data_IF_376251809114
#
_entry.id   IF_376251809114
#
_cell.length_a   1.000
_cell.length_b   1.000
_cell.length_c   1.000
_cell.angle_alpha   90.00
_cell.angle_beta   90.00
_cell.angle_gamma   90.00
#
_symmetry.space_group_name_H-M   'P 1'
#
loop_
_entity.id
_entity.type
_entity.pdbx_description
1 polymer ?
#
# COMPACT_ATOMS: atom_id res chain seq x y z
N UNK A 1 39.50 -2.42 57.93
CA UNK A 1 39.69 -2.78 56.73
C UNK A 1 38.22 -2.35 56.42
N UNK A 2 38.05 -1.56 55.34
CA UNK A 2 36.93 -1.07 55.09
C UNK A 2 36.50 -1.36 53.40
N UNK A 3 35.53 -2.03 53.24
CA UNK A 3 34.66 -3.06 52.50
C UNK A 3 34.05 -1.40 51.50
N UNK A 4 34.81 -0.99 50.34
CA UNK A 4 34.16 -0.46 49.17
C UNK A 4 33.13 -1.45 48.41
N UNK A 5 31.55 -0.75 48.41
CA UNK A 5 30.81 -1.44 47.75
C UNK A 5 31.07 -1.03 46.59
N UNK A 6 31.45 -1.19 45.12
CA UNK A 6 30.96 -0.91 44.14
C UNK A 6 29.90 -1.20 43.53
N UNK A 7 28.99 -0.15 43.37
CA UNK A 7 27.51 -0.01 42.50
C UNK A 7 27.85 -0.40 41.06
N UNK A 8 27.04 -0.75 40.72
CA UNK A 8 27.08 -0.98 38.89
C UNK A 8 26.83 0.10 38.71
N UNK A 9 27.78 0.87 37.32
CA UNK A 9 27.68 1.48 36.64
C UNK A 9 26.72 1.64 36.01
N UNK A 10 25.62 2.38 35.97
CA UNK A 10 23.77 2.32 35.05
C UNK A 10 24.85 2.52 33.73
N UNK A 11 24.55 1.58 32.92
CA UNK A 11 25.07 2.08 31.53
C UNK A 11 24.16 2.67 30.58
N UNK A 12 24.55 3.81 30.46
CA UNK A 12 23.76 4.48 29.81
C UNK A 12 23.28 4.09 28.20
N UNK A 13 21.93 3.87 28.39
CA UNK A 13 21.46 3.27 26.74
C UNK A 13 21.96 4.13 25.99
N UNK A 14 22.51 4.13 24.96
CA UNK A 14 22.45 4.53 23.49
C UNK A 14 21.10 4.99 23.12
N UNK A 15 21.12 6.15 22.73
CA UNK A 15 20.01 6.97 22.07
C UNK A 15 19.45 5.95 20.82
N UNK A 16 18.21 5.68 20.45
CA UNK A 16 17.68 4.70 19.35
C UNK A 16 18.09 5.67 17.99
N UNK A 17 18.67 5.01 17.46
CA UNK A 17 18.50 6.16 15.76
C UNK A 17 17.27 6.33 15.72
N UNK A 18 16.94 7.31 14.96
CA UNK A 18 15.76 8.12 14.25
C UNK A 18 15.37 7.92 13.08
N UNK A 19 14.31 6.88 12.90
CA UNK A 19 14.19 7.76 11.13
C UNK A 19 12.75 8.36 11.22
N UNK A 20 13.00 9.42 10.00
CA UNK A 20 11.84 10.12 9.33
C UNK A 20 11.66 9.90 7.67
N UNK A 21 10.40 9.12 7.94
CA UNK A 21 9.80 8.31 7.05
C UNK A 21 8.69 9.88 5.90
N UNK A 22 8.58 9.50 4.58
CA UNK A 22 8.15 10.70 3.86
C UNK A 22 6.85 10.06 3.10
N UNK A 23 5.47 9.98 3.55
CA UNK A 23 4.56 9.03 3.03
C UNK A 23 3.85 8.31 3.86
N UNK A 24 2.79 8.62 4.35
CA UNK A 24 1.65 7.78 5.12
C UNK A 24 0.96 6.44 4.58
N UNK A 25 1.41 5.98 3.55
CA UNK A 25 0.56 4.97 2.28
C UNK A 25 1.30 3.86 3.10
N UNK A 26 0.34 2.12 2.36
CA UNK A 26 1.30 1.08 2.45
C UNK A 26 2.75 1.15 2.68
N UNK A 27 3.80 1.56 1.76
CA UNK A 27 4.95 1.26 1.74
C UNK A 27 5.30 1.90 2.90
N UNK A 28 5.53 2.93 3.35
CA UNK A 28 5.34 4.02 4.82
C UNK A 28 4.91 3.30 6.07
N UNK A 29 3.98 2.52 6.18
CA UNK A 29 3.83 2.15 7.53
C UNK A 29 4.49 0.95 7.72
N UNK A 30 4.51 0.16 6.40
CA UNK A 30 5.42 -1.05 6.28
C UNK A 30 7.09 -0.52 6.49
N UNK A 31 7.19 0.54 6.36
CA UNK A 31 9.06 0.62 6.22
C UNK A 31 9.12 0.87 7.95
N UNK A 32 7.57 1.86 8.80
CA UNK A 32 7.44 1.85 10.07
C UNK A 32 7.79 0.48 10.75
N UNK A 33 6.85 -0.10 10.52
CA UNK A 33 6.66 -1.42 11.03
C UNK A 33 8.49 -2.21 11.29
N UNK A 34 8.84 -2.18 10.04
CA UNK A 34 9.72 -2.74 9.97
C UNK A 34 10.83 -2.15 11.11
N UNK A 35 11.13 -0.34 10.86
CA UNK A 35 12.27 0.43 11.26
C UNK A 35 11.91 0.02 12.79
N UNK A 36 11.08 0.17 13.69
CA UNK A 36 10.21 0.06 15.47
C UNK A 36 10.91 -1.49 15.61
N UNK A 37 10.83 -2.40 14.89
CA UNK A 37 11.30 -3.87 14.81
C UNK A 37 12.67 -3.84 15.06
N UNK A 38 13.17 -3.28 14.25
CA UNK A 38 14.85 -2.99 14.11
C UNK A 38 15.44 -2.15 15.31
N UNK A 39 14.58 -1.51 16.52
CA UNK A 39 14.67 -0.66 17.21
C UNK A 39 15.07 0.90 16.94
N UNK A 40 14.83 1.45 15.86
CA UNK A 40 14.41 2.64 15.78
C UNK A 40 13.36 3.11 16.41
N UNK A 41 13.84 4.41 16.35
CA UNK A 41 12.75 5.62 16.57
C UNK A 41 12.09 6.11 15.30
N UNK A 42 10.76 6.26 14.94
CA UNK A 42 9.68 6.56 13.73
C UNK A 42 9.78 7.51 13.86
N UNK A 43 9.28 8.54 12.84
CA UNK A 43 8.50 9.75 12.72
C UNK A 43 7.95 9.35 10.89
N UNK A 44 6.92 9.33 11.13
CA UNK A 44 5.92 9.49 9.81
C UNK A 44 5.25 10.68 8.87
N UNK A 45 5.59 11.79 7.61
CA UNK A 45 5.23 12.48 7.49
C UNK A 45 4.35 12.40 6.52
N UNK A 46 3.03 12.87 6.48
CA UNK A 46 1.89 12.65 5.65
C UNK A 46 1.46 14.12 5.43
N UNK A 47 0.90 14.20 4.33
CA UNK A 47 0.35 15.09 3.81
C UNK A 47 -1.40 15.45 4.21
N UNK A 48 -2.07 14.25 4.01
CA UNK A 48 -3.66 13.98 4.35
C UNK A 48 -3.13 14.31 5.78
N UNK A 49 -4.19 15.10 6.26
CA UNK A 49 -5.07 15.68 7.64
C UNK A 49 -5.30 14.48 8.60
N UNK A 50 -5.22 13.33 7.72
CA UNK A 50 -5.78 12.25 8.64
C UNK A 50 -6.07 11.01 8.29
N UNK A 51 -6.23 9.97 8.91
CA UNK A 51 -6.03 8.73 8.05
C UNK A 51 -7.39 8.48 6.96
N UNK A 52 -6.66 7.53 5.68
CA UNK A 52 -7.91 7.55 4.80
C UNK A 52 -9.19 6.80 5.25
N UNK A 53 -10.07 7.18 5.14
CA UNK A 53 -11.04 5.97 5.24
C UNK A 53 -11.90 5.11 4.10
N UNK A 54 -10.62 5.73 3.08
CA UNK A 54 -11.52 5.19 1.55
C UNK A 54 -10.50 5.42 0.56
N UNK A 55 -10.59 4.88 -0.50
CA UNK A 55 -9.56 5.00 -1.43
C UNK A 55 -10.61 5.90 -2.64
N UNK A 56 -9.75 6.89 -2.92
CA UNK A 56 -10.62 7.72 -4.35
C UNK A 56 -10.82 6.69 -5.19
N UNK A 57 -9.53 6.04 -5.54
CA UNK A 57 -9.35 4.93 -6.74
C UNK A 57 -10.17 3.68 -6.49
N UNK A 58 -10.71 3.71 -5.30
CA UNK A 58 -11.50 2.15 -5.07
C UNK A 58 -10.77 1.19 -4.98
N UNK A 59 -9.50 1.17 -5.27
CA UNK A 59 -8.23 -0.06 -5.25
C UNK A 59 -8.76 -1.40 -4.41
N UNK A 60 -8.31 -2.21 -5.06
CA UNK A 60 -8.46 -3.63 -4.59
C UNK A 60 -6.98 -3.64 -4.72
N UNK A 61 -6.67 -4.54 -3.48
CA UNK A 61 -4.91 -4.91 -3.64
C UNK A 61 -4.91 -6.70 -3.53
N UNK A 62 -3.69 -7.34 -4.15
CA UNK A 62 -3.47 -8.86 -4.07
C UNK A 62 -2.23 -8.59 -3.54
N UNK A 63 -2.49 -9.15 -2.19
CA UNK A 63 -1.19 -10.16 -0.99
C UNK A 63 -0.54 -11.18 -1.39
N UNK A 64 0.09 -11.07 -1.97
CA UNK A 64 1.26 -12.73 -1.81
C UNK A 64 1.59 -13.06 -0.34
N UNK A 65 1.43 -14.61 -0.59
CA UNK A 65 2.05 -15.32 0.50
C UNK A 65 2.96 -14.47 1.65
N UNK A 66 4.36 -13.89 1.04
CA UNK A 66 5.51 -13.17 2.02
C UNK A 66 4.44 -11.96 2.05
N UNK A 67 4.09 -11.44 1.44
CA UNK A 67 3.12 -9.93 2.29
C UNK A 67 2.68 -10.26 3.44
N UNK A 68 1.48 -11.35 3.51
CA UNK A 68 0.62 -12.17 4.05
C UNK A 68 1.60 -12.30 5.49
N UNK A 69 2.76 -13.04 5.81
CA UNK A 69 3.61 -13.37 6.72
C UNK A 69 4.20 -12.09 6.97
N UNK A 70 4.85 -11.12 6.83
CA UNK A 70 5.37 -10.05 7.13
C UNK A 70 4.01 -9.31 7.54
N UNK A 71 2.73 -9.39 7.33
CA UNK A 71 1.75 -8.44 8.06
C UNK A 71 1.24 -8.53 9.08
N UNK A 72 1.40 -10.43 9.34
CA UNK A 72 1.25 -10.77 10.33
C UNK A 72 2.13 -10.63 11.83
N UNK A 73 3.28 -10.64 11.31
CA UNK A 73 4.41 -10.42 12.12
C UNK A 73 4.48 -8.92 12.67
N UNK A 74 4.11 -8.47 12.24
CA UNK A 74 4.24 -6.47 12.60
C UNK A 74 2.78 -6.42 13.23
N UNK A 75 1.60 -7.00 12.65
CA UNK A 75 0.20 -6.53 13.28
C UNK A 75 -0.50 -7.51 14.59
N UNK A 76 0.34 -8.82 14.72
CA UNK A 76 0.42 -10.12 16.08
C UNK A 76 -0.89 -10.16 16.19
N UNK A 77 -1.92 -9.77 15.24
CA UNK A 77 -2.98 -10.43 14.83
C UNK A 77 -3.52 -11.08 13.60
N UNK A 78 -3.09 -12.41 13.44
CA UNK A 78 -3.20 -13.13 12.33
C UNK A 78 -4.71 -13.43 12.08
N UNK A 79 -5.75 -13.45 12.79
CA UNK A 79 -7.36 -13.55 12.41
C UNK A 79 -8.07 -12.17 12.29
N UNK A 80 -7.48 -10.77 12.51
CA UNK A 80 -7.89 -9.85 11.62
C UNK A 80 -7.03 -9.41 10.00
N UNK A 81 -6.10 -9.73 9.62
CA UNK A 81 -5.70 -10.05 8.25
C UNK A 81 -6.71 -10.84 7.83
N UNK A 82 -7.20 -11.60 8.00
CA UNK A 82 -8.40 -12.64 7.62
C UNK A 82 -9.73 -12.12 7.31
N UNK A 83 -10.33 -11.57 8.58
CA UNK A 83 -11.41 -10.50 8.44
C UNK A 83 -11.34 -9.81 7.20
N UNK A 84 -10.63 -9.07 6.99
CA UNK A 84 -10.57 -7.76 6.26
C UNK A 84 -9.74 -8.34 4.95
N UNK A 85 -9.69 -9.21 4.38
CA UNK A 85 -9.22 -10.34 2.94
C UNK A 85 -9.97 -11.37 2.84
N UNK A 86 -10.30 -11.14 1.59
CA UNK A 86 -10.68 -12.60 0.50
C UNK A 86 -9.48 -13.44 0.05
N UNK A 87 -9.95 -14.66 0.20
CA UNK A 87 -8.85 -15.59 -0.45
C UNK A 87 -8.74 -15.42 -1.64
N UNK A 88 -7.90 -15.74 -2.72
CA UNK A 88 -7.69 -15.88 -3.96
C UNK A 88 -6.46 -17.10 -3.91
N UNK A 89 -7.32 -18.33 -3.89
CA UNK A 89 -6.47 -19.74 -4.25
C UNK A 89 -6.17 -19.79 -5.67
N UNK A 90 -6.53 -19.34 -6.80
CA UNK A 90 -5.96 -19.61 -7.59
C UNK A 90 -6.36 -18.44 -8.96
N UNK A 91 -5.36 -18.75 -10.03
CA UNK A 91 -5.16 -17.31 -10.97
C UNK A 91 -5.94 -17.87 -11.97
N UNK A 92 -6.68 -17.52 -13.34
CA UNK A 92 -7.20 -17.73 -14.11
C UNK A 92 -6.73 -16.83 -15.13
N UNK A 93 -6.05 -16.93 -16.27
CA UNK A 93 -6.20 -16.22 -17.20
C UNK A 93 -6.89 -16.87 -18.57
N UNK A 94 -7.41 -16.56 -19.07
CA UNK A 94 -8.55 -16.70 -20.47
C UNK A 94 -8.57 -15.83 -21.28
N UNK A 95 -8.49 -16.22 -22.78
CA UNK A 95 -8.87 -15.63 -23.85
C UNK A 95 -10.22 -15.73 -24.22
N UNK A 96 -10.63 -14.38 -24.60
CA UNK A 96 -12.17 -13.84 -24.70
C UNK A 96 -12.05 -14.43 -26.39
N UNK A 97 -12.55 -14.03 -27.01
CA UNK A 97 -12.91 -14.19 -28.58
C UNK A 97 -14.02 -13.38 -29.11
N UNK A 98 -14.19 -13.02 -30.26
CA UNK A 98 -15.16 -11.88 -30.92
C UNK A 98 -16.70 -12.37 -30.24
N UNK A 99 -16.86 -14.18 -30.45
CA UNK A 99 -18.08 -14.81 -30.12
C UNK A 99 -18.26 -14.59 -28.64
N UNK A 100 -17.56 -14.29 -28.01
CA UNK A 100 -17.62 -14.35 -26.57
C UNK A 100 -17.25 -16.40 -26.16
N UNK A 101 -16.37 -16.71 -26.83
CA UNK A 101 -16.00 -18.04 -26.77
C UNK A 101 -15.14 -18.07 -25.26
N UNK A 102 -14.86 -18.80 -24.59
CA UNK A 102 -13.39 -18.73 -23.71
C UNK A 102 -12.53 -19.69 -24.22
N UNK A 103 -11.51 -19.11 -23.73
CA UNK A 103 -10.12 -20.35 -23.77
C UNK A 103 -9.31 -20.23 -22.85
N UNK A 104 -8.87 -21.36 -22.01
CA UNK A 104 -8.03 -20.88 -20.22
C UNK A 104 -6.69 -21.32 -21.66
N UNK A 105 -6.32 -19.97 -20.88
CA UNK A 105 -4.68 -19.63 -21.27
C UNK A 105 -3.48 -20.77 -19.86
N UNK A 106 -3.75 -19.93 -19.24
CA UNK A 106 -3.21 -20.74 -17.72
C UNK A 106 -3.63 -20.41 -16.69
N UNK A 107 -3.62 -21.05 -15.78
CA UNK A 107 -4.06 -21.42 -14.82
C UNK A 107 -3.05 -21.66 -13.23
N UNK A 108 -3.06 -21.04 -12.05
CA UNK A 108 -2.44 -21.35 -10.79
C UNK A 108 -3.10 -21.34 -9.82
N UNK A 109 -3.36 -23.01 -9.50
CA UNK A 109 -4.29 -23.85 -8.41
C UNK A 109 -3.84 -23.57 -7.31
N UNK A 110 -2.36 -22.54 -7.43
CA UNK A 110 -1.80 -22.79 -5.77
C UNK A 110 -1.44 -21.14 -5.65
N UNK A 111 -2.03 -20.03 -6.07
CA UNK A 111 -1.43 -18.34 -6.03
C UNK A 111 -1.34 -18.19 -4.71
N UNK A 112 -2.48 -18.96 -3.90
CA UNK A 112 -2.15 -18.55 -2.26
C UNK A 112 -2.52 -17.42 -1.99
N UNK A 113 -2.64 -16.38 -2.92
CA UNK A 113 -3.14 -14.75 -2.30
C UNK A 113 -4.04 -14.24 -1.30
N UNK A 114 -3.79 -13.24 -0.98
CA UNK A 114 -5.63 -12.39 -0.64
C UNK A 114 -5.72 -11.42 -1.05
N UNK A 115 -6.98 -11.20 -1.68
CA UNK A 115 -7.50 -9.93 -1.94
C UNK A 115 -7.97 -8.77 -0.96
N UNK A 116 -7.37 -7.67 -0.53
CA UNK A 116 -8.06 -6.73 0.14
C UNK A 116 -8.47 -5.37 -0.31
N UNK A 117 -9.50 -4.36 0.35
CA UNK A 117 -9.97 -3.27 -0.16
C UNK A 117 -8.93 -2.20 0.59
N UNK A 118 -7.83 -1.50 -0.35
CA UNK A 118 -7.04 -0.65 0.31
C UNK A 118 -7.06 0.03 1.65
N UNK A 119 -8.01 0.24 1.26
CA UNK A 119 -7.84 1.36 2.67
C UNK A 119 -8.16 -0.05 3.86
N UNK A 120 -9.20 -0.94 3.80
CA UNK A 120 -8.97 -1.54 5.04
C UNK A 120 -7.83 -2.42 5.37
N UNK A 121 -6.60 -2.54 3.96
CA UNK A 121 -5.18 -3.01 4.73
C UNK A 121 -4.63 -1.77 5.19
N UNK A 122 -4.49 -0.28 4.69
CA UNK A 122 -3.96 0.47 5.30
C UNK A 122 -4.13 0.78 6.47
N UNK A 123 -5.79 0.96 7.06
CA UNK A 123 -6.25 1.05 8.46
C UNK A 123 -5.84 -0.27 9.45
N UNK A 124 -5.76 -1.68 8.64
CA UNK A 124 -4.95 -2.25 9.57
C UNK A 124 -3.70 -2.54 10.00
N UNK A 125 -2.89 -1.84 9.17
CA UNK A 125 -1.24 -1.55 9.26
C UNK A 125 -0.99 -0.12 10.19
N UNK A 126 -1.69 0.49 10.06
CA UNK A 126 -1.90 2.07 10.58
C UNK A 126 -2.10 1.90 11.81
N UNK A 127 -3.06 1.31 12.69
CA UNK A 127 -3.65 1.14 13.70
C UNK A 127 -2.73 0.03 14.67
N UNK A 128 -1.88 -0.37 13.99
CA UNK A 128 -1.27 -1.73 15.00
C UNK A 128 -0.13 -0.83 15.40
N UNK A 129 0.55 0.68 14.41
CA UNK A 129 1.51 1.33 14.82
C UNK A 129 1.53 2.57 16.21
N UNK A 130 2.22 2.87 17.07
CA UNK A 130 1.41 3.61 17.74
C UNK A 130 1.63 5.42 17.13
N UNK A 131 0.27 5.76 17.54
CA UNK A 131 -0.54 6.84 16.40
C UNK A 131 0.26 8.28 16.48
N UNK A 132 1.12 8.69 17.55
CA UNK A 132 2.14 9.52 18.27
C UNK A 132 3.39 9.53 17.13
N UNK A 133 3.90 8.57 16.46
CA UNK A 133 4.72 8.65 15.04
C UNK A 133 4.34 9.46 13.77
N UNK A 134 2.99 9.46 13.83
CA UNK A 134 2.31 10.58 12.65
C UNK A 134 2.43 11.74 12.89
N UNK A 135 2.93 12.23 11.90
CA UNK A 135 2.62 14.06 11.38
C UNK A 135 1.68 13.96 10.68
N UNK A 136 0.30 14.12 10.24
CA UNK A 136 -0.32 14.28 9.53
C UNK A 136 -0.51 15.82 9.68
N UNK A 137 -0.78 15.73 8.03
CA UNK A 137 -1.36 17.78 7.45
C UNK A 137 0.40 17.74 7.26
N UNK A 138 1.23 17.49 7.44
CA UNK A 138 2.42 17.55 6.82
C UNK A 138 3.07 17.06 5.74
N UNK A 139 3.13 18.57 4.63
CA UNK A 139 3.27 18.58 2.82
C UNK A 139 5.44 18.46 3.34
N UNK A 140 5.75 17.24 2.80
CA UNK A 140 7.53 17.73 2.61
C UNK A 140 7.62 18.63 1.41
N UNK A 141 8.73 19.48 1.82
CA UNK A 141 9.33 20.34 0.99
C UNK A 141 10.66 20.10 0.50
N UNK A 142 11.70 19.80 1.40
CA UNK A 142 12.84 19.44 1.03
C UNK A 142 13.76 18.48 2.01
N UNK A 143 14.87 18.28 2.04
CA UNK A 143 16.04 17.72 2.72
C UNK A 143 17.31 18.23 2.38
N UNK A 144 18.02 18.15 3.62
CA UNK A 144 19.57 18.13 3.69
C UNK A 144 20.17 17.26 4.77
N UNK A 145 21.08 16.81 3.88
CA UNK A 145 22.16 15.50 4.68
C UNK A 145 23.55 16.32 5.28
N UNK A 146 23.70 16.12 6.30
CA UNK A 146 24.85 16.83 6.77
C UNK A 146 26.10 16.05 6.16
N UNK A 147 27.23 17.03 6.20
CA UNK A 147 28.43 16.51 5.26
C UNK A 147 29.26 15.28 6.12
N UNK A 148 28.87 14.70 6.92
CA UNK A 148 29.26 13.33 7.53
C UNK A 148 28.34 12.16 7.07
N UNK A 149 27.35 12.50 6.39
CA UNK A 149 26.30 11.60 6.11
C UNK A 149 25.86 10.73 7.17
N UNK A 150 25.58 11.77 8.36
CA UNK A 150 25.22 10.94 9.67
C UNK A 150 24.00 11.55 10.22
N UNK A 151 23.59 12.48 9.56
CA UNK A 151 22.32 12.93 9.90
C UNK A 151 21.66 13.85 8.46
N UNK A 152 20.19 13.29 8.79
CA UNK A 152 19.13 14.42 7.91
C UNK A 152 18.41 15.35 8.17
N UNK A 153 18.20 16.56 7.92
CA UNK A 153 16.98 17.49 8.37
C UNK A 153 15.86 17.69 6.88
N UNK A 154 14.68 17.40 7.49
CA UNK A 154 13.67 17.25 6.69
C UNK A 154 12.60 18.63 6.49
N UNK A 155 12.16 19.44 5.56
CA UNK A 155 11.31 20.50 6.32
C UNK A 155 9.86 20.28 5.36
N UNK A 156 8.98 20.35 6.16
CA UNK A 156 7.65 20.07 5.95
C UNK A 156 6.93 20.95 6.27
N UNK A 157 5.72 21.95 5.10
CA UNK A 157 5.02 22.60 5.85
C UNK A 157 3.66 22.02 6.54
N UNK A 158 3.19 22.40 7.09
CA UNK A 158 1.96 22.39 8.39
C UNK A 158 0.72 23.22 7.39
N UNK A 159 -0.10 21.93 6.87
CA UNK A 159 -1.06 22.96 5.39
C UNK A 159 -2.27 23.47 6.47
N UNK A 160 -2.14 23.47 7.59
CA UNK A 160 -3.24 23.95 8.39
C UNK A 160 -2.96 25.67 8.90
N UNK A 161 -1.53 25.74 9.46
CA UNK A 161 -1.30 26.87 9.27
C UNK A 161 -0.67 27.80 8.61
N UNK A 162 0.32 26.83 7.53
CA UNK A 162 1.15 27.33 6.59
C UNK A 162 2.64 27.13 6.96
N UNK A 163 2.91 27.22 8.32
CA UNK A 163 4.29 27.52 9.00
C UNK A 163 4.99 26.19 8.44
N UNK A 164 6.34 26.62 8.42
CA UNK A 164 7.66 25.23 7.99
C UNK A 164 8.13 24.58 9.18
N UNK A 165 7.88 23.60 9.38
CA UNK A 165 8.71 22.70 10.89
C UNK A 165 9.63 21.71 10.15
N UNK A 166 10.66 21.48 10.70
CA UNK A 166 12.20 21.02 10.69
C UNK A 166 12.04 19.57 10.98
N UNK A 167 12.41 18.85 10.54
CA UNK A 167 12.49 17.38 11.71
C UNK A 167 13.27 16.24 11.44
N UNK A 168 14.63 16.71 12.39
CA UNK A 168 16.04 15.85 12.36
C UNK A 168 15.79 14.47 12.50
N UNK A 169 16.73 13.58 12.10
CA UNK A 169 16.68 11.94 12.44
C UNK A 169 17.90 11.62 11.17
N UNK A 170 18.25 10.02 11.78
CA UNK A 170 19.81 9.78 11.52
C UNK A 170 19.30 9.29 9.88
N UNK A 171 18.19 9.25 9.17
CA UNK A 171 17.65 8.11 8.17
C UNK A 171 16.62 9.40 7.62
N UNK A 172 16.67 8.94 6.25
CA UNK A 172 15.27 10.05 5.48
C UNK A 172 14.79 8.12 4.55
N UNK A 173 13.40 7.74 4.83
CA UNK A 173 12.79 6.72 4.10
C UNK A 173 12.13 7.89 2.90
N UNK A 174 12.20 7.57 1.56
CA UNK A 174 11.36 8.11 0.55
C UNK A 174 10.51 7.46 0.34
N UNK A 175 9.00 7.20 1.30
CA UNK A 175 7.91 6.18 0.83
C UNK A 175 7.06 7.08 0.52
N UNK A 176 7.07 8.56 -0.46
CA UNK A 176 6.32 9.60 -1.26
C UNK A 176 5.68 9.35 -2.23
N UNK A 177 5.40 7.96 -2.50
CA UNK A 177 4.65 7.47 -3.73
C UNK A 177 5.08 7.94 -5.48
N UNK A 178 4.33 7.67 -6.36
CA UNK A 178 4.51 7.17 -7.77
C UNK A 178 5.23 8.89 -7.75
N UNK A 179 5.01 9.83 -7.87
CA UNK A 179 4.92 11.25 -8.19
C UNK A 179 6.30 12.09 -7.29
N UNK A 180 6.73 10.95 -6.68
CA UNK A 180 7.76 11.63 -5.37
C UNK A 180 9.12 12.67 -5.98
N UNK A 181 8.68 13.65 -4.80
CA UNK A 181 9.60 15.06 -4.83
C UNK A 181 11.10 14.68 -4.38
N UNK A 182 10.71 13.28 -3.92
CA UNK A 182 12.89 13.06 -3.16
C UNK A 182 13.16 12.38 -4.02
N UNK A 183 12.44 11.67 -5.26
CA UNK A 183 13.57 10.58 -6.45
C UNK A 183 13.81 11.73 -7.38
N UNK A 184 12.60 13.07 -7.51
CA UNK A 184 13.47 14.10 -8.83
C UNK A 184 14.46 14.81 -8.09
N UNK A 185 14.60 14.70 -6.89
CA UNK A 185 15.94 15.60 -6.04
C UNK A 185 16.98 14.73 -6.72
N UNK A 186 17.20 13.79 -6.80
CA UNK A 186 18.41 12.25 -7.05
C UNK A 186 18.43 12.25 -8.58
N UNK A 187 17.34 12.14 -9.53
CA UNK A 187 16.87 11.69 -11.00
C UNK A 187 16.23 12.56 -11.27
N UNK A 188 16.54 13.93 -11.34
CA UNK A 188 15.77 15.07 -12.43
C UNK A 188 15.12 15.05 -13.55
N UNK A 189 15.81 14.04 -14.28
CA UNK A 189 16.26 13.89 -15.71
C UNK A 189 14.67 12.62 -15.97
N UNK A 190 14.48 11.94 -14.59
CA UNK A 190 14.19 10.45 -15.21
C UNK A 190 12.25 10.76 -14.96
N UNK A 191 11.74 10.72 -16.20
CA UNK A 191 10.27 11.15 -16.23
C UNK A 191 9.33 9.75 -16.46
N UNK A 192 8.05 9.49 -15.67
CA UNK A 192 7.20 8.65 -16.31
C UNK A 192 7.24 8.82 -17.71
N UNK A 193 6.62 7.74 -18.39
CA UNK A 193 6.34 7.47 -19.59
C UNK A 193 4.84 7.00 -20.04
N UNK A 194 4.19 7.12 -20.77
CA UNK A 194 3.17 6.50 -20.93
C UNK A 194 3.06 4.77 -21.23
N UNK A 195 2.68 3.72 -21.02
CA UNK A 195 2.90 2.35 -21.03
C UNK A 195 2.34 1.99 -22.42
N UNK A 196 1.37 2.89 -22.83
CA UNK A 196 0.31 2.22 -24.09
C UNK A 196 -0.70 1.49 -23.72
N UNK A 197 -1.28 2.45 -22.53
CA UNK A 197 -2.68 1.81 -22.50
C UNK A 197 -3.22 2.66 -20.82
N UNK A 198 -4.65 2.45 -20.77
CA UNK A 198 -5.20 3.18 -19.71
C UNK A 198 -5.90 2.20 -18.72
N UNK A 199 -6.21 2.19 -17.93
CA UNK A 199 -7.37 1.36 -16.97
C UNK A 199 -8.22 2.03 -16.35
N UNK A 200 -9.46 1.93 -16.64
CA UNK A 200 -10.54 1.69 -16.00
C UNK A 200 -10.83 0.68 -14.89
N UNK A 201 -10.62 1.34 -13.65
CA UNK A 201 -11.00 0.62 -12.47
C UNK A 201 -12.42 1.13 -11.46
N UNK A 202 -12.69 -0.12 -10.81
CA UNK A 202 -13.46 0.16 -9.66
C UNK A 202 -14.10 -0.31 -8.65
N UNK A 203 -14.96 -0.55 -7.67
CA UNK A 203 -15.28 -1.38 -6.92
C UNK A 203 -16.42 -1.64 -7.13
N UNK A 204 -17.39 -2.83 -7.43
CA UNK A 204 -18.82 -2.42 -7.43
C UNK A 204 -19.44 -3.06 -5.98
N UNK A 205 -20.10 -2.24 -5.14
CA UNK A 205 -20.81 -2.64 -3.82
C UNK A 205 -22.07 -3.41 -4.42
N UNK A 206 -22.03 -5.03 -4.44
CA UNK A 206 -23.77 -5.59 -4.76
C UNK A 206 -24.16 -6.00 -3.36
N UNK A 207 -23.80 -5.75 -2.04
CA UNK A 207 -24.49 -5.93 -0.61
C UNK A 207 -26.11 -4.87 -1.17
N UNK A 208 -27.29 -5.71 -0.56
CA UNK A 208 -28.41 -5.84 -0.79
C UNK A 208 -28.92 -5.57 -2.32
N UNK A 209 -28.03 -6.90 -3.13
CA UNK A 209 -28.41 -6.51 -4.85
C UNK A 209 -27.76 -8.23 -5.13
N UNK A 210 -27.46 -8.81 -4.39
CA UNK A 210 -26.71 -10.32 -4.41
C UNK A 210 -27.42 -11.11 -5.50
N UNK A 211 -28.93 -11.01 -5.60
CA UNK A 211 -29.71 -11.85 -6.45
C UNK A 211 -30.03 -11.02 -8.02
N UNK A 212 -29.53 -9.80 -7.82
CA UNK A 212 -29.28 -8.98 -9.51
C UNK A 212 -29.17 -9.46 -10.25
N UNK A 213 -29.84 -9.58 -11.58
CA UNK A 213 -29.39 -10.32 -12.85
C UNK A 213 -28.31 -9.90 -13.51
N UNK A 214 -27.61 -9.14 -12.90
CA UNK A 214 -26.05 -7.96 -13.08
C UNK A 214 -24.65 -9.37 -12.37
N UNK A 215 -25.42 -9.21 -10.92
CA UNK A 215 -24.61 -10.50 -9.94
C UNK A 215 -24.83 -12.03 -10.92
N UNK A 216 -25.95 -12.51 -11.02
CA UNK A 216 -25.79 -13.64 -11.78
C UNK A 216 -24.99 -13.93 -12.91
N UNK A 217 -25.51 -13.32 -13.86
CA UNK A 217 -24.61 -13.12 -14.53
C UNK A 217 -23.46 -13.06 -14.96
N UNK A 218 -22.56 -12.08 -13.71
CA UNK A 218 -20.98 -12.43 -13.77
C UNK A 218 -20.36 -13.33 -12.91
N UNK A 219 -21.30 -13.86 -12.02
CA UNK A 219 -21.36 -15.38 -11.34
C UNK A 219 -21.21 -16.44 -12.60
N UNK A 220 -22.29 -16.67 -13.30
CA UNK A 220 -22.20 -17.41 -14.38
C UNK A 220 -21.01 -17.28 -15.30
N UNK A 221 -20.70 -15.90 -15.72
CA UNK A 221 -19.55 -15.95 -16.42
C UNK A 221 -17.73 -16.15 -15.09
N UNK A 222 -18.00 -16.32 -13.86
CA UNK A 222 -16.82 -16.28 -13.71
C UNK A 222 -17.09 -17.32 -12.23
N UNK A 223 -17.41 -18.88 -12.74
CA UNK A 223 -17.88 -19.55 -11.47
C UNK A 223 -17.31 -20.00 -10.07
N UNK A 224 -16.52 -19.70 -10.41
CA UNK A 224 -15.15 -19.63 -9.01
C UNK A 224 -14.64 -17.89 -8.11
N UNK A 225 -15.54 -17.21 -8.60
CA UNK A 225 -15.50 -16.01 -8.31
C UNK A 225 -15.67 -15.65 -6.73
N UNK A 226 -14.67 -15.30 -5.82
CA UNK A 226 -14.89 -15.17 -4.36
C UNK A 226 -13.82 -16.53 -3.81
N UNK A 227 -13.19 -16.70 -4.64
CA UNK A 227 -11.96 -17.94 -4.60
C UNK A 227 -10.70 -17.61 -5.77
N UNK A 228 -10.85 -17.34 -7.21
CA UNK A 228 -9.81 -17.21 -7.78
C UNK A 228 -10.13 -15.85 -8.46
N UNK A 229 -8.61 -15.37 -8.95
CA UNK A 229 -8.38 -13.89 -9.61
C UNK A 229 -8.78 -14.59 -11.62
N UNK A 230 -9.53 -13.80 -11.86
CA UNK A 230 -9.24 -14.03 -13.19
C UNK A 230 -9.24 -12.69 -13.75
N UNK A 231 -8.14 -13.18 -15.35
CA UNK A 231 -7.65 -12.40 -16.20
C UNK A 231 -8.31 -12.66 -17.63
N UNK A 232 -9.49 -11.71 -17.96
CA UNK A 232 -9.84 -11.99 -19.21
C UNK A 232 -9.09 -10.85 -20.19
N UNK A 233 -8.58 -11.45 -21.31
CA UNK A 233 -7.85 -11.04 -22.42
C UNK A 233 -8.59 -11.04 -23.78
N UNK A 234 -8.38 -10.17 -24.35
CA UNK A 234 -9.26 -9.71 -25.40
C UNK A 234 -9.28 -8.74 -26.34
N UNK A 235 -8.72 -8.75 -27.80
CA UNK A 235 -7.67 -8.39 -28.50
C UNK A 235 -8.10 -6.33 -28.14
N UNK A 236 -6.66 -6.30 -27.57
CA UNK A 236 -6.04 -4.57 -27.19
C UNK A 236 -7.02 -4.12 -26.54
N UNK A 237 -7.51 -5.41 -25.37
CA UNK A 237 -7.80 -5.11 -23.79
C UNK A 237 -7.83 -6.39 -22.82
N UNK A 238 -7.57 -5.64 -21.74
CA UNK A 238 -8.01 -7.08 -21.12
C UNK A 238 -8.81 -6.92 -19.40
N UNK A 239 -9.23 -7.53 -18.97
CA UNK A 239 -10.05 -7.29 -17.38
C UNK A 239 -9.50 -7.86 -16.45
N UNK A 240 -9.31 -7.64 -15.47
CA UNK A 240 -8.83 -8.24 -13.92
C UNK A 240 -9.95 -8.14 -13.29
N UNK A 241 -10.61 -9.46 -12.81
CA UNK A 241 -11.92 -9.21 -11.91
C UNK A 241 -11.72 -10.03 -10.44
N UNK A 242 -11.72 -9.86 -9.47
CA UNK A 242 -12.01 -10.31 -7.96
C UNK A 242 -12.99 -9.82 -6.84
N UNK A 243 -13.24 -10.94 -6.04
CA UNK A 243 -13.85 -10.09 -5.47
C UNK A 243 -13.32 -9.78 -4.25
N UNK A 244 -13.17 -8.55 -3.19
CA UNK A 244 -13.47 -8.03 -2.22
C UNK A 244 -13.96 -8.45 -0.67
N UNK A 245 -13.68 -8.17 0.99
CA UNK A 245 -14.46 -8.27 1.51
C UNK A 245 -15.78 -7.75 1.53
N UNK A 246 -16.92 -7.64 1.96
CA UNK A 246 -18.30 -7.08 1.94
C UNK A 246 -18.85 -6.74 1.02
N UNK A 247 -19.18 -8.10 0.25
CA UNK A 247 -19.83 -7.96 -0.79
C UNK A 247 -19.39 -7.05 -2.00
N UNK A 248 -18.22 -7.27 -2.22
CA UNK A 248 -17.58 -6.08 -3.48
C UNK A 248 -16.89 -7.29 -4.14
N UNK A 249 -17.09 -6.65 -5.57
CA UNK A 249 -16.56 -6.50 -6.64
C UNK A 249 -15.10 -5.87 -7.26
N UNK A 250 -14.00 -5.96 -6.92
CA UNK A 250 -12.96 -4.84 -7.73
C UNK A 250 -13.00 -5.40 -9.37
N UNK A 251 -12.41 -4.63 -9.83
CA UNK A 251 -12.73 -4.85 -11.59
C UNK A 251 -11.67 -3.65 -11.81
N UNK A 252 -10.91 -3.99 -12.55
CA UNK A 252 -9.85 -3.35 -13.89
C UNK A 252 -9.70 -3.90 -15.09
N UNK A 253 -10.33 -2.71 -15.59
CA UNK A 253 -10.25 -2.55 -17.04
C UNK A 253 -9.32 -1.79 -17.95
N UNK A 254 -8.33 -2.65 -18.63
CA UNK A 254 -7.02 -2.31 -19.73
C UNK A 254 -6.83 -1.66 -21.21
N UNK A 255 -7.28 -0.48 -21.15
CA UNK A 255 -7.62 -0.58 -22.92
C UNK A 255 -6.33 0.33 -23.43
N UNK A 256 -5.63 -0.21 -24.07
CA UNK A 256 -4.46 -0.56 -25.22
C UNK A 256 -5.28 1.11 -25.96
N UNK A 257 -4.57 2.28 -26.10
CA UNK A 257 -4.76 3.19 -26.57
C UNK A 257 -3.66 4.18 -26.78
N UNK A 258 -3.76 5.44 -28.10
CA UNK A 258 -2.54 6.08 -27.42
C UNK A 258 -2.96 6.77 -26.39
N UNK A 259 -1.52 7.77 -25.86
CA UNK A 259 -1.60 8.71 -24.80
C UNK A 259 -2.79 10.19 -25.34
N UNK A 260 -3.60 10.04 -23.99
CA UNK A 260 -4.58 10.66 -24.01
C UNK A 260 -4.56 12.32 -23.45
N UNK A 261 -4.29 13.01 -24.05
CA UNK A 261 -4.33 14.48 -24.00
C UNK A 261 -5.11 14.92 -22.81
N UNK A 262 -4.66 15.11 -21.86
CA UNK A 262 -5.26 15.29 -20.36
C UNK A 262 -4.88 17.07 -20.13
N UNK A 263 -5.62 18.02 -20.37
CA UNK A 263 -6.20 19.19 -20.23
C UNK A 263 -6.05 19.73 -18.78
#
# INVERSE_FOLDING_TARGET
>A
MSHSHDLPQQEKLKPKPKAVIVGGSIAGVSCAHALIRAGWDVVVIEKSRKPPKGSPTGAGLSLDPLSQELIRSWTGCPELLRDITCPLTSDLNQAIDDEKTRKILARDDHFNHRAAHWASLHDHLFTALPPEIFLWGHLFLSFSVSNDKQSVKMKAQVLDTGETTEVCGDLLIAADGCLSLIRNHFLPNVKPRYSGYCAWRGVFDFSGSEDSETIKNVREAHPELGKCLYLDLAPGNHTVLYEIPNKRLNWIWYLNQPEPDLQ
#
